data_IF_837619398747
#
_entry.id   IF_837619398747
#
_cell.length_a   1.000
_cell.length_b   1.000
_cell.length_c   1.000
_cell.angle_alpha   90.00
_cell.angle_beta   90.00
_cell.angle_gamma   90.00
#
_symmetry.space_group_name_H-M   'P 1'
#
loop_
_entity.id
_entity.type
_entity.pdbx_description
1 polymer ?
#
# COMPACT_ATOMS: atom_id res chain seq x y z
N UNK A 1 -17.09 32.50 3.32
CA UNK A 1 -15.66 31.81 3.85
C UNK A 1 -15.57 31.17 5.04
N UNK A 2 -16.19 30.01 5.63
CA UNK A 2 -15.64 29.21 7.06
C UNK A 2 -15.00 28.41 6.85
N UNK A 3 -13.71 28.00 6.74
CA UNK A 3 -12.55 26.83 6.83
C UNK A 3 -12.85 26.47 8.83
N UNK A 4 -13.12 25.94 9.07
CA UNK A 4 -13.07 25.28 10.20
C UNK A 4 -11.81 24.40 10.39
N UNK A 5 -10.69 25.52 10.83
CA UNK A 5 -9.66 24.72 11.16
C UNK A 5 -9.84 23.63 12.32
N UNK A 6 -10.49 22.12 12.27
CA UNK A 6 -9.76 21.16 13.40
C UNK A 6 -8.37 21.65 13.17
N UNK A 7 -7.58 21.73 13.91
CA UNK A 7 -6.02 21.60 13.85
C UNK A 7 -5.36 20.43 13.48
N UNK A 8 -6.10 19.64 12.93
CA UNK A 8 -5.21 18.21 12.80
C UNK A 8 -5.31 17.61 11.31
N UNK A 9 -5.97 18.48 9.96
CA UNK A 9 -6.25 18.24 8.65
C UNK A 9 -6.55 18.91 7.83
N UNK A 10 -6.63 19.07 6.79
CA UNK A 10 -7.03 20.04 6.11
C UNK A 10 -8.35 19.26 5.09
N UNK A 11 -9.15 20.24 4.88
CA UNK A 11 -10.24 19.18 3.15
C UNK A 11 -10.09 20.40 2.36
N UNK A 12 -9.90 20.06 1.19
CA UNK A 12 -9.75 20.46 -0.15
C UNK A 12 -11.20 20.13 -1.32
N UNK A 13 -11.98 20.83 -1.91
CA UNK A 13 -12.58 20.23 -3.08
C UNK A 13 -11.59 20.44 -3.48
N UNK A 14 -12.42 18.87 -4.84
CA UNK A 14 -11.58 18.50 -5.64
C UNK A 14 -12.43 17.86 -6.45
N UNK A 15 -12.32 17.85 -7.89
CA UNK A 15 -12.64 17.27 -8.85
C UNK A 15 -12.84 15.15 -9.07
N UNK A 16 -13.59 14.65 -8.20
CA UNK A 16 -13.04 13.05 -8.00
C UNK A 16 -13.66 12.48 -9.83
N UNK A 17 -12.86 11.59 -10.32
CA UNK A 17 -13.45 10.64 -11.45
C UNK A 17 -13.77 9.26 -10.99
N UNK A 18 -13.82 9.40 -9.69
CA UNK A 18 -13.81 8.06 -9.13
C UNK A 18 -15.47 7.61 -8.79
N UNK A 19 -15.79 6.35 -8.47
CA UNK A 19 -17.31 6.28 -8.32
C UNK A 19 -17.73 6.99 -7.31
N UNK A 20 -18.99 7.24 -7.01
CA UNK A 20 -19.64 7.51 -6.28
C UNK A 20 -19.89 6.93 -5.14
N UNK A 21 -19.52 7.32 -3.62
CA UNK A 21 -19.60 6.94 -2.26
C UNK A 21 -20.62 7.26 -1.65
N UNK A 22 -21.63 6.51 -0.84
CA UNK A 22 -22.51 6.88 -0.22
C UNK A 22 -21.92 7.66 0.77
N UNK A 23 -22.90 8.60 1.39
CA UNK A 23 -22.25 9.22 2.96
C UNK A 23 -22.34 8.32 3.94
N UNK A 24 -21.02 8.92 4.18
CA UNK A 24 -20.58 7.92 5.46
C UNK A 24 -19.22 7.35 4.73
N UNK A 25 -18.98 7.25 3.66
CA UNK A 25 -18.06 6.34 3.34
C UNK A 25 -17.04 7.03 2.36
N UNK A 26 -15.51 6.24 2.75
CA UNK A 26 -14.21 7.23 2.31
C UNK A 26 -13.75 5.88 1.24
N UNK A 27 -12.99 6.37 0.03
CA UNK A 27 -12.00 6.27 -0.47
C UNK A 27 -10.86 6.24 0.39
N UNK A 28 -9.68 4.76 0.40
CA UNK A 28 -8.96 4.98 1.83
C UNK A 28 -7.29 4.52 0.44
N UNK A 29 -6.07 4.94 1.00
CA UNK A 29 -4.96 4.40 0.28
C UNK A 29 -4.50 4.80 -1.35
N UNK A 30 -4.83 4.06 -2.16
CA UNK A 30 -4.18 4.39 -3.53
C UNK A 30 -5.32 5.77 -4.21
N UNK A 31 -6.58 5.78 -3.96
CA UNK A 31 -7.29 6.67 -4.61
C UNK A 31 -6.85 7.86 -4.14
N UNK A 32 -7.27 8.46 -2.92
CA UNK A 32 -6.78 9.96 -2.03
C UNK A 32 -5.46 9.98 -2.85
N UNK A 33 -4.38 9.23 -1.88
CA UNK A 33 -3.09 9.08 -2.74
C UNK A 33 -2.86 9.52 -4.00
N UNK A 34 -3.55 9.46 -4.93
CA UNK A 34 -3.09 9.70 -6.13
C UNK A 34 -3.77 11.32 -6.30
N UNK A 35 -4.96 11.13 -5.85
CA UNK A 35 -5.69 12.45 -6.17
C UNK A 35 -4.61 13.44 -5.60
N UNK A 36 -4.40 13.76 -4.05
CA UNK A 36 -3.30 14.50 -3.91
C UNK A 36 -2.40 14.50 -4.25
N UNK A 37 -1.81 13.81 -4.84
CA UNK A 37 -0.21 13.95 -5.61
C UNK A 37 -0.60 14.59 -6.56
N UNK A 38 -1.02 14.07 -7.80
CA UNK A 38 -1.83 15.02 -8.97
C UNK A 38 -1.67 16.20 -9.03
N UNK A 39 -2.76 16.83 -8.11
CA UNK A 39 -2.61 18.10 -7.56
C UNK A 39 -1.31 18.91 -6.74
N UNK A 40 -0.69 17.91 -6.79
CA UNK A 40 0.62 18.93 -5.90
C UNK A 40 1.66 18.90 -7.06
N UNK A 41 1.83 18.04 -7.97
CA UNK A 41 2.70 17.00 -9.11
C UNK A 41 1.10 17.16 -10.79
N UNK A 42 1.20 18.62 -11.25
CA UNK A 42 -0.19 18.05 -12.05
C UNK A 42 1.07 17.74 -13.86
N UNK A 43 1.80 18.24 -13.55
CA UNK A 43 2.78 17.58 -14.91
C UNK A 43 3.54 16.41 -14.55
N UNK A 44 3.54 15.64 -13.45
CA UNK A 44 4.18 14.00 -13.29
C UNK A 44 3.08 13.20 -14.30
N UNK A 45 3.65 12.08 -14.14
CA UNK A 45 2.30 10.56 -14.63
C UNK A 45 1.59 10.42 -13.60
N UNK A 46 0.65 9.80 -14.76
CA UNK A 46 -0.59 9.47 -13.74
C UNK A 46 -0.59 8.03 -13.13
N UNK A 47 0.07 7.51 -11.92
CA UNK A 47 -0.13 6.58 -11.45
C UNK A 47 -1.70 5.81 -11.69
N UNK A 48 -1.41 4.63 -12.17
CA UNK A 48 -2.69 3.34 -12.01
C UNK A 48 -3.27 3.35 -10.52
N UNK A 49 -4.34 3.53 -10.37
CA UNK A 49 -5.11 2.90 -9.00
C UNK A 49 -6.16 1.68 -9.45
N UNK A 50 -5.24 0.41 -9.09
CA UNK A 50 -5.56 -0.68 -9.38
C UNK A 50 -7.05 -1.25 -8.31
N UNK A 51 -6.89 -0.87 -7.41
CA UNK A 51 -7.62 -1.53 -6.40
C UNK A 51 -8.66 0.02 -5.46
N UNK A 52 -9.92 -0.15 -5.29
CA UNK A 52 -10.53 1.07 -4.34
C UNK A 52 -10.76 0.03 -2.52
N UNK A 53 -9.76 0.81 -2.64
CA UNK A 53 -10.23 1.03 -0.59
C UNK A 53 -11.07 1.22 0.03
N UNK A 54 -12.43 1.32 0.80
CA UNK A 54 -13.11 2.06 1.59
C UNK A 54 -12.90 1.52 3.19
N UNK A 55 -13.36 2.78 4.08
CA UNK A 55 -13.65 3.10 4.76
C UNK A 55 -14.78 3.54 5.61
N UNK A 56 -15.92 3.62 6.60
CA UNK A 56 -16.76 4.22 6.60
C UNK A 56 -17.00 4.78 8.25
N UNK A 57 -17.30 6.09 8.64
CA UNK A 57 -17.04 6.92 9.87
C UNK A 57 -18.96 7.16 10.25
N UNK A 58 -19.72 6.15 9.75
CA UNK A 58 -21.05 6.45 10.46
C UNK A 58 -21.52 4.87 10.07
N UNK A 59 -22.38 4.79 11.42
CA UNK A 59 -23.08 3.41 11.43
C UNK A 59 -23.95 3.08 10.17
N UNK A 60 -24.23 2.38 9.49
CA UNK A 60 -24.64 1.97 8.44
C UNK A 60 -25.49 0.55 8.72
N UNK A 61 -26.69 0.17 7.48
CA UNK A 61 -27.20 -1.35 7.62
C UNK A 61 -25.43 -2.31 7.10
N UNK A 62 -25.71 -3.54 7.71
CA UNK A 62 -24.77 -5.06 7.68
C UNK A 62 -25.01 -5.04 6.29
N UNK A 63 -26.41 -5.66 5.70
CA UNK A 63 -26.42 -5.62 4.12
C UNK A 63 -25.84 -4.43 3.14
N UNK A 64 -25.51 -3.37 3.32
CA UNK A 64 -25.49 -2.37 2.66
C UNK A 64 -23.58 -2.61 2.44
N UNK A 65 -22.65 -2.90 3.95
CA UNK A 65 -21.58 -2.98 3.72
C UNK A 65 -21.07 -4.45 2.71
N UNK A 66 -21.97 -5.46 3.02
CA UNK A 66 -22.13 -6.76 2.26
C UNK A 66 -22.09 -6.32 1.06
N UNK A 67 -23.09 -5.20 0.37
CA UNK A 67 -22.82 -5.10 -0.86
C UNK A 67 -21.76 -4.41 -1.49
N UNK A 68 -21.24 -3.59 -0.36
CA UNK A 68 -20.10 -2.77 -0.70
C UNK A 68 -18.81 -3.11 -0.82
N UNK A 69 -18.56 -4.28 0.33
CA UNK A 69 -17.63 -5.21 0.46
C UNK A 69 -17.43 -6.08 -0.65
N UNK A 70 -18.23 -6.38 -1.31
CA UNK A 70 -18.21 -7.65 -2.32
C UNK A 70 -18.08 -6.82 -3.65
N UNK A 71 -17.94 -5.56 -3.79
CA UNK A 71 -18.05 -4.67 -5.09
C UNK A 71 -16.48 -4.14 -5.26
N UNK A 72 -15.81 -3.71 -3.81
CA UNK A 72 -14.48 -3.02 -3.67
C UNK A 72 -14.13 -3.74 -3.24
N UNK A 73 -13.89 -4.54 -2.34
CA UNK A 73 -12.96 -5.55 -0.95
C UNK A 73 -12.91 -7.15 -1.71
N UNK A 74 -14.00 -7.47 -2.56
CA UNK A 74 -14.02 -8.68 -3.14
C UNK A 74 -13.12 -9.67 -2.29
N UNK A 75 -11.97 -9.99 -2.47
CA UNK A 75 -10.46 -10.39 -2.22
C UNK A 75 -10.39 -10.49 -0.37
N UNK A 76 -10.74 -9.44 0.59
CA UNK A 76 -10.36 -9.24 1.73
C UNK A 76 -11.63 -10.01 2.34
N UNK A 77 -12.92 -9.48 1.53
CA UNK A 77 -13.95 -9.83 2.16
C UNK A 77 -14.13 -11.66 2.56
N UNK A 78 -13.58 -12.20 1.34
CA UNK A 78 -13.61 -13.82 1.04
C UNK A 78 -12.91 -14.30 2.70
N UNK A 79 -11.95 -13.21 3.13
CA UNK A 79 -11.12 -14.17 4.47
C UNK A 79 -12.00 -13.23 5.93
N UNK A 80 -13.08 -12.97 5.60
CA UNK A 80 -13.84 -12.04 6.25
C UNK A 80 -13.61 -10.85 7.12
N UNK A 81 -12.96 -10.31 6.75
CA UNK A 81 -12.34 -8.54 6.33
C UNK A 81 -13.16 -7.80 5.61
N UNK A 82 -14.17 -7.14 6.00
CA UNK A 82 -15.45 -6.48 5.86
C UNK A 82 -14.61 -4.96 5.45
N UNK A 83 -15.58 -3.96 5.36
CA UNK A 83 -15.46 -2.78 5.41
C UNK A 83 -15.28 -2.14 6.72
N UNK A 84 -14.04 -1.29 7.23
CA UNK A 84 -13.42 -0.52 8.41
C UNK A 84 -14.36 0.31 9.01
N UNK A 85 -14.80 0.07 10.21
CA UNK A 85 -15.41 0.97 10.56
C UNK A 85 -14.36 1.99 11.70
N UNK A 86 -14.41 3.10 11.33
CA UNK A 86 -13.49 4.13 11.96
C UNK A 86 -14.41 5.27 12.75
N UNK A 87 -13.85 5.29 13.61
CA UNK A 87 -14.90 7.23 14.65
C UNK A 87 -14.66 8.05 13.64
N UNK A 88 -13.31 8.88 13.30
CA UNK A 88 -13.64 9.89 12.56
C UNK A 88 -12.31 10.02 11.63
N UNK A 89 -12.12 11.23 10.96
CA UNK A 89 -10.81 11.17 10.44
C UNK A 89 -9.53 11.29 11.10
N UNK A 90 -9.70 11.79 11.93
CA UNK A 90 -8.28 12.17 12.61
C UNK A 90 -7.70 10.63 13.08
N UNK A 91 -8.61 9.97 13.92
CA UNK A 91 -8.70 8.81 14.06
C UNK A 91 -8.07 7.69 12.92
N UNK A 92 -8.39 7.84 11.55
CA UNK A 92 -8.22 6.73 10.81
C UNK A 92 -7.40 7.08 9.60
N UNK A 93 -6.59 8.58 10.20
CA UNK A 93 -5.10 9.04 9.59
C UNK A 93 -4.22 8.66 10.37
N UNK A 94 -4.11 8.19 12.01
CA UNK A 94 -3.08 7.82 12.77
C UNK A 94 -3.20 6.59 12.53
N UNK A 95 -4.29 5.96 12.23
CA UNK A 95 -4.00 4.11 11.83
C UNK A 95 -3.16 3.99 10.54
N UNK A 96 -2.66 4.59 10.07
CA UNK A 96 -2.39 4.43 8.43
C UNK A 96 -0.71 3.95 8.71
N UNK A 97 -0.22 3.12 7.56
CA UNK A 97 1.10 2.53 7.94
C UNK A 97 1.84 3.53 7.52
N UNK A 98 2.33 4.75 6.49
CA UNK A 98 2.74 5.72 5.64
C UNK A 98 1.94 6.85 5.63
N UNK A 99 2.75 8.13 6.05
CA UNK A 99 2.23 9.15 6.02
C UNK A 99 1.03 9.72 4.87
N UNK A 100 1.91 9.17 3.48
CA UNK A 100 1.39 9.61 1.97
C UNK A 100 0.10 9.04 2.02
N UNK A 101 -0.72 7.86 2.67
CA UNK A 101 -1.68 7.22 3.07
C UNK A 101 -2.83 7.99 4.07
N UNK A 102 -2.40 8.92 4.79
CA UNK A 102 -3.06 9.97 5.98
C UNK A 102 -4.09 10.83 4.64
N UNK A 103 -4.69 10.38 4.32
CA UNK A 103 -5.47 11.10 2.76
C UNK A 103 -7.04 10.37 2.79
N UNK A 104 -8.15 10.51 2.25
CA UNK A 104 -9.45 9.86 2.30
C UNK A 104 -10.35 10.80 1.47
N UNK A 105 -10.35 10.25 0.54
CA UNK A 105 -11.66 10.91 -0.32
C UNK A 105 -13.02 10.66 -0.36
N UNK A 106 -13.88 11.30 -0.28
CA UNK A 106 -15.62 11.44 -0.56
C UNK A 106 -16.19 12.53 -1.45
N UNK A 107 -16.57 11.63 -2.46
CA UNK A 107 -17.31 12.66 -3.75
C UNK A 107 -16.07 14.10 -3.84
N UNK A 108 -16.27 15.36 -3.34
CA UNK A 108 -15.45 16.12 -3.47
C UNK A 108 -14.62 16.82 -2.95
N UNK A 109 -14.97 16.25 -1.87
CA UNK A 109 -14.25 16.05 -0.18
C UNK A 109 -12.62 15.23 -0.30
N UNK A 110 -11.41 16.18 -0.55
CA UNK A 110 -10.28 15.41 -0.32
C UNK A 110 -9.87 16.02 1.05
N UNK A 111 -10.03 14.93 2.16
CA UNK A 111 -9.36 15.28 3.53
C UNK A 111 -7.65 14.56 3.61
N UNK A 112 -6.94 15.57 4.33
CA UNK A 112 -5.14 15.04 3.95
C UNK A 112 -4.69 15.49 5.80
N UNK A 113 -3.42 14.96 6.19
CA UNK A 113 -3.13 15.29 7.43
C UNK A 113 -1.58 16.73 6.57
N UNK A 114 -1.58 17.16 7.52
CA UNK A 114 -0.19 18.58 6.74
C UNK A 114 0.81 17.44 6.26
N UNK A 115 1.07 16.09 7.17
CA UNK A 115 2.29 15.59 6.93
C UNK A 115 2.13 15.00 5.53
N UNK A 116 1.00 14.40 5.19
CA UNK A 116 0.61 14.05 4.04
C UNK A 116 0.94 14.67 2.81
N UNK A 117 0.50 16.14 3.23
CA UNK A 117 0.87 16.84 2.13
C UNK A 117 2.04 17.23 2.14
N UNK A 118 3.32 17.29 2.85
CA UNK A 118 4.21 17.82 2.52
C UNK A 118 4.69 16.53 2.02
N UNK A 119 4.44 14.98 2.25
CA UNK A 119 5.63 14.22 1.96
C UNK A 119 5.08 13.68 0.93
N UNK A 120 3.95 13.88 0.44
CA UNK A 120 3.29 13.68 -1.02
C UNK A 120 3.92 14.86 -1.89
N UNK A 121 4.28 16.06 -1.58
CA UNK A 121 4.92 17.42 -1.70
C UNK A 121 6.20 16.89 -2.48
N UNK A 122 6.81 16.13 -1.35
CA UNK A 122 8.52 15.95 -1.31
C UNK A 122 8.94 14.40 -2.44
N UNK A 123 7.87 13.63 -2.18
CA UNK A 123 7.92 12.48 -2.89
C UNK A 123 8.65 11.50 -1.84
N UNK A 124 8.26 11.78 -0.39
CA UNK A 124 9.02 10.82 1.03
C UNK A 124 7.88 9.87 1.25
N UNK A 125 8.45 8.69 1.09
CA UNK A 125 7.78 7.27 1.73
C UNK A 125 8.29 7.62 3.16
N UNK A 126 7.38 8.20 4.11
CA UNK A 126 8.13 7.82 5.91
C UNK A 126 6.58 7.01 6.49
N UNK A 127 6.88 6.24 7.13
CA UNK A 127 6.14 5.75 8.64
C UNK A 127 5.11 6.74 9.34
N UNK A 128 4.29 6.31 9.27
CA UNK A 128 3.50 7.19 10.08
C UNK A 128 3.51 6.93 11.38
N UNK A 129 3.60 7.96 12.64
CA UNK A 129 4.69 7.68 13.91
C UNK A 129 3.73 7.22 14.69
N UNK A 130 2.54 7.31 15.06
CA UNK A 130 2.08 6.05 15.76
C UNK A 130 2.22 4.59 15.99
N UNK A 131 2.50 4.11 14.54
CA UNK A 131 2.93 2.72 14.31
C UNK A 131 4.24 1.97 14.20
N UNK A 132 5.14 2.87 14.60
CA UNK A 132 6.59 2.58 15.11
C UNK A 132 6.66 2.28 16.30
N UNK A 133 7.90 1.73 16.42
CA UNK A 133 7.99 1.14 18.06
C UNK A 133 8.93 2.72 18.57
N UNK A 134 9.36 1.97 19.95
CA UNK A 134 9.59 3.15 20.82
C UNK A 134 10.99 3.56 20.31
N UNK A 135 11.60 3.08 19.32
CA UNK A 135 12.99 3.37 18.78
C UNK A 135 12.93 4.32 17.57
N UNK A 136 11.55 4.41 16.91
CA UNK A 136 11.22 4.69 15.59
C UNK A 136 11.53 3.94 14.68
N UNK A 137 11.31 2.47 15.26
CA UNK A 137 11.40 1.18 13.77
C UNK A 137 9.59 1.13 13.49
N UNK A 138 9.90 0.99 12.03
CA UNK A 138 8.05 0.67 11.74
C UNK A 138 8.34 -1.05 11.45
N UNK A 139 6.91 -1.51 11.38
CA UNK A 139 6.84 -2.94 11.59
C UNK A 139 7.67 -3.67 9.87
N UNK A 140 7.28 -4.30 10.02
CA UNK A 140 8.06 -5.22 8.83
C UNK A 140 7.34 -4.88 7.61
N UNK A 141 5.87 -4.95 7.76
CA UNK A 141 4.77 -4.94 6.65
C UNK A 141 4.92 -3.79 6.31
N UNK A 142 5.28 -2.46 6.79
CA UNK A 142 5.06 -1.28 6.36
C UNK A 142 6.51 -0.71 5.67
N UNK A 143 7.58 -1.05 6.02
CA UNK A 143 8.87 -1.24 5.65
C UNK A 143 8.84 -1.95 4.41
N UNK A 144 8.24 -3.09 4.19
CA UNK A 144 7.97 -3.86 2.96
C UNK A 144 7.51 -3.11 1.97
N UNK A 145 6.51 -2.63 2.45
CA UNK A 145 5.07 -1.94 1.81
C UNK A 145 5.84 -1.03 0.92
N UNK A 146 6.64 0.11 1.83
CA UNK A 146 7.20 1.04 1.27
C UNK A 146 8.21 0.70 0.41
N UNK A 147 9.39 -0.12 0.22
CA UNK A 147 10.01 -0.33 -0.70
C UNK A 147 9.41 -1.06 -1.94
N UNK A 148 8.26 -1.59 -2.16
CA UNK A 148 7.25 -1.89 -3.08
C UNK A 148 7.02 -0.79 -3.77
N UNK A 149 6.22 0.28 -2.97
CA UNK A 149 5.71 1.41 -3.43
C UNK A 149 7.15 2.39 -4.06
N UNK A 150 8.03 2.33 -3.88
CA UNK A 150 9.28 3.29 -4.26
C UNK A 150 9.51 2.60 -5.27
N UNK A 151 9.86 1.27 -5.84
CA UNK A 151 9.85 0.62 -6.94
C UNK A 151 8.97 0.82 -7.71
N UNK A 152 7.81 0.34 -7.76
CA UNK A 152 6.52 0.67 -8.55
C UNK A 152 6.84 2.24 -8.78
N UNK A 153 7.09 2.72 -7.98
CA UNK A 153 7.11 4.17 -8.34
C UNK A 153 8.10 4.59 -9.42
N UNK A 154 9.04 4.32 -9.34
CA UNK A 154 10.28 4.39 -9.95
C UNK A 154 10.11 3.51 -11.27
N UNK A 155 9.17 2.53 -12.12
CA UNK A 155 9.03 1.72 -12.68
C UNK A 155 8.35 2.98 -13.46
N UNK A 156 7.11 4.09 -13.06
CA UNK A 156 6.24 4.93 -13.35
C UNK A 156 6.95 6.13 -13.52
N UNK A 157 7.66 6.19 -13.18
CA UNK A 157 8.39 8.02 -13.22
C UNK A 157 8.49 9.03 -11.99
N UNK A 158 7.78 7.75 -10.95
CA UNK A 158 7.60 8.97 -9.76
C UNK A 158 8.74 8.35 -8.68
N UNK A 159 9.75 9.17 -8.82
CA UNK A 159 10.56 8.76 -7.91
C UNK A 159 10.65 8.96 -6.31
N UNK A 160 9.99 8.14 -5.69
CA UNK A 160 9.90 8.03 -3.96
C UNK A 160 11.43 7.63 -3.24
N UNK A 161 11.07 8.89 -2.68
CA UNK A 161 12.16 8.51 -1.56
C UNK A 161 12.00 7.58 -0.25
N UNK A 162 12.69 6.79 0.16
CA UNK A 162 12.36 5.92 1.77
C UNK A 162 12.66 7.14 2.65
N UNK A 163 11.89 7.44 3.87
CA UNK A 163 12.45 8.53 4.72
C UNK A 163 12.04 7.48 6.42
N UNK A 164 12.89 6.93 6.39
CA UNK A 164 12.75 6.16 7.85
C UNK A 164 13.69 6.75 8.65
N UNK A 165 13.52 7.24 9.79
CA UNK A 165 14.20 7.51 11.18
C UNK A 165 15.11 6.73 11.85
N UNK A 166 14.14 5.37 11.48
CA UNK A 166 15.55 4.01 12.10
C UNK A 166 14.81 2.67 11.04
N UNK A 167 15.61 2.01 10.74
CA UNK A 167 15.40 0.66 9.68
C UNK A 167 14.51 0.03 10.99
N UNK A 168 13.81 -0.95 10.08
CA UNK A 168 13.60 -2.10 11.13
C UNK A 168 14.59 -3.60 11.32
N UNK A 169 14.61 -3.85 12.42
CA UNK A 169 15.60 -5.05 12.72
C UNK A 169 15.76 -5.98 11.89
N UNK A 170 14.50 -6.81 11.61
CA UNK A 170 14.47 -7.71 10.85
C UNK A 170 12.83 -7.34 9.86
N UNK A 171 13.03 -8.42 8.45
CA UNK A 171 11.97 -8.43 7.86
C UNK A 171 10.97 -9.93 7.79
N UNK A 172 9.82 -9.86 8.41
CA UNK A 172 9.00 -10.75 8.15
C UNK A 172 9.04 -11.74 7.16
N UNK A 173 9.53 -12.79 6.85
CA UNK A 173 9.18 -13.41 5.19
C UNK A 173 8.24 -13.30 4.77
N UNK A 174 6.41 -14.04 5.15
CA UNK A 174 5.34 -13.44 4.90
C UNK A 174 5.18 -11.93 4.48
N UNK A 175 5.79 -10.64 5.46
CA UNK A 175 5.60 -9.57 4.59
C UNK A 175 6.34 -9.26 3.12
N UNK A 176 7.54 -9.74 3.28
CA UNK A 176 8.15 -9.91 1.70
C UNK A 176 7.41 -10.89 0.79
N UNK A 177 6.98 -11.70 1.12
CA UNK A 177 6.10 -12.25 0.02
C UNK A 177 4.92 -12.07 -0.39
N UNK A 178 4.10 -11.37 0.57
CA UNK A 178 2.83 -10.44 0.59
C UNK A 178 3.97 -9.68 -0.93
N UNK A 179 4.53 -8.65 -0.10
CA UNK A 179 4.76 -7.29 -0.92
C UNK A 179 5.30 -8.11 -2.41
N UNK A 180 6.15 -8.98 -3.01
CA UNK A 180 6.75 -9.49 -3.53
C UNK A 180 5.31 -9.95 -4.65
N UNK A 181 4.66 -10.77 -4.39
CA UNK A 181 3.19 -10.98 -4.94
C UNK A 181 2.40 -9.59 -5.48
N UNK A 182 2.16 -8.98 -5.19
CA UNK A 182 1.75 -7.59 -5.22
C UNK A 182 2.49 -6.78 -6.51
N UNK A 183 4.25 -7.05 -6.17
CA UNK A 183 4.60 -5.96 -7.19
C UNK A 183 5.38 -6.62 -8.40
N UNK A 184 4.17 -8.19 -8.94
CA UNK A 184 4.20 -8.73 -9.50
C UNK A 184 3.16 -8.26 -10.89
N UNK A 185 2.20 -7.23 -9.93
CA UNK A 185 1.12 -6.88 -11.03
C UNK A 185 1.76 -5.53 -11.58
N UNK A 186 2.93 -5.30 -11.73
CA UNK A 186 3.75 -4.11 -12.26
C UNK A 186 4.82 -4.96 -13.01
N UNK A 187 5.31 -5.96 -13.02
CA UNK A 187 6.09 -6.90 -13.87
C UNK A 187 7.06 -7.89 -12.88
N UNK A 188 7.58 -8.48 -13.45
CA UNK A 188 8.77 -9.41 -13.06
C UNK A 188 9.94 -8.64 -12.94
N UNK A 189 10.47 -7.40 -13.64
CA UNK A 189 11.29 -6.34 -13.39
C UNK A 189 11.12 -5.67 -11.89
N UNK A 190 9.78 -5.13 -11.87
CA UNK A 190 9.51 -4.49 -10.29
C UNK A 190 9.46 -5.59 -9.34
N UNK A 191 9.20 -7.11 -9.27
CA UNK A 191 9.72 -8.07 -8.24
C UNK A 191 11.29 -8.35 -8.44
N UNK A 192 12.03 -8.08 -8.76
CA UNK A 192 13.18 -7.91 -9.12
C UNK A 192 14.09 -7.21 -8.64
N UNK A 193 13.40 -5.69 -8.42
CA UNK A 193 14.14 -4.53 -8.21
C UNK A 193 13.77 -4.02 -6.48
N UNK A 194 11.98 -4.81 -6.27
CA UNK A 194 11.67 -5.08 -5.08
C UNK A 194 12.76 -5.72 -4.24
N UNK A 195 13.06 -7.06 -4.28
CA UNK A 195 14.29 -7.42 -3.74
C UNK A 195 15.59 -7.37 -3.53
N UNK A 196 16.19 -6.87 -5.02
CA UNK A 196 17.53 -6.10 -4.75
C UNK A 196 17.58 -4.83 -4.00
N UNK A 197 16.27 -3.94 -4.01
CA UNK A 197 15.99 -3.05 -2.48
C UNK A 197 16.25 -3.81 -1.39
N UNK A 198 15.83 -4.46 -0.85
CA UNK A 198 15.59 -5.28 0.23
C UNK A 198 17.05 -5.16 0.51
N UNK A 199 17.74 -5.95 -0.15
CA UNK A 199 19.31 -6.28 -0.38
C UNK A 199 19.91 -5.25 -0.28
N UNK A 200 20.42 -4.20 -0.80
CA UNK A 200 20.78 -2.90 -0.67
C UNK A 200 20.72 -2.54 0.73
N UNK A 201 19.41 -2.22 1.96
CA UNK A 201 18.93 -2.22 2.58
C UNK A 201 19.55 -3.48 3.45
N UNK A 202 20.27 -3.74 3.53
CA UNK A 202 20.92 -5.08 4.58
C UNK A 202 19.66 -6.37 5.19
N UNK A 203 18.60 -6.80 3.73
CA UNK A 203 18.16 -7.84 4.05
C UNK A 203 17.83 -8.99 2.98
N UNK A 204 17.90 -9.95 3.24
CA UNK A 204 18.09 -11.22 2.29
C UNK A 204 19.20 -11.28 1.08
N UNK A 205 20.29 -10.88 2.00
CA UNK A 205 21.38 -11.06 0.86
C UNK A 205 22.31 -11.87 0.32
N UNK A 206 21.94 -13.40 1.53
CA UNK A 206 22.01 -14.71 1.09
C UNK A 206 21.35 -14.97 -0.29
N UNK A 207 20.18 -14.29 -1.08
CA UNK A 207 19.67 -14.52 -2.29
C UNK A 207 20.32 -13.96 -3.36
N UNK A 208 20.25 -14.47 -4.41
CA UNK A 208 21.19 -14.61 -6.24
C UNK A 208 20.18 -12.63 -6.51
N UNK A 209 20.70 -12.40 -6.81
CA UNK A 209 20.18 -11.15 -7.57
C UNK A 209 19.72 -11.22 -9.18
N UNK A 210 18.71 -12.59 -9.15
CA UNK A 210 18.45 -13.25 -10.75
C UNK A 210 16.90 -13.60 -9.98
N UNK A 211 15.95 -14.29 -11.24
CA UNK A 211 14.88 -14.99 -10.90
C UNK A 211 14.79 -16.17 -10.18
N UNK A 212 16.65 -16.47 -9.93
CA UNK A 212 16.53 -17.55 -8.84
C UNK A 212 16.43 -17.05 -7.39
N UNK A 213 16.68 -15.69 -7.07
CA UNK A 213 16.03 -15.36 -5.98
C UNK A 213 14.44 -15.37 -5.82
N UNK A 214 14.01 -15.00 -6.68
CA UNK A 214 12.64 -14.87 -6.60
C UNK A 214 12.07 -16.26 -6.38
N UNK A 215 12.59 -17.21 -6.70
CA UNK A 215 11.83 -18.47 -6.72
C UNK A 215 12.00 -19.12 -5.53
N UNK A 216 13.96 -18.74 -5.13
CA UNK A 216 13.89 -18.77 -3.32
C UNK A 216 13.10 -18.57 -2.75
N UNK A 217 12.48 -17.48 -2.49
CA UNK A 217 11.75 -16.64 -1.83
C UNK A 217 10.27 -17.24 -1.99
N UNK A 218 9.53 -17.64 -2.83
CA UNK A 218 8.53 -18.30 -3.23
C UNK A 218 8.72 -20.13 -2.52
N UNK A 219 9.53 -20.13 -2.86
CA UNK A 219 9.89 -22.03 -2.41
C UNK A 219 9.85 -21.79 -0.48
N UNK A 220 10.55 -20.67 -0.14
CA UNK A 220 11.06 -21.05 1.04
C UNK A 220 10.00 -20.54 2.14
N UNK A 221 8.96 -19.02 1.21
CA UNK A 221 7.44 -18.88 1.58
C UNK A 221 6.57 -20.19 1.40
N UNK A 222 6.73 -20.75 0.56
CA UNK A 222 5.64 -21.79 0.04
C UNK A 222 5.90 -22.81 1.09
N UNK A 223 6.60 -22.98 1.72
CA UNK A 223 7.16 -24.10 2.81
C UNK A 223 6.95 -23.12 3.99
N UNK A 224 7.13 -21.95 4.72
CA UNK A 224 6.50 -21.66 5.78
C UNK A 224 5.53 -21.68 6.16
N UNK A 225 4.82 -20.98 5.25
CA UNK A 225 3.01 -20.12 5.02
C UNK A 225 2.13 -21.38 4.90
N UNK A 226 2.67 -22.68 4.52
CA UNK A 226 1.41 -24.35 4.13
C UNK A 226 0.69 -24.20 3.05
N UNK A 227 0.58 -23.00 3.07
CA UNK A 227 -0.07 -22.57 1.71
C UNK A 227 0.72 -23.19 0.04
N UNK A 228 1.35 -23.19 0.17
CA UNK A 228 2.07 -23.62 -1.27
C UNK A 228 2.36 -22.64 -1.65
N UNK A 229 2.82 -22.39 -3.49
CA UNK A 229 2.91 -21.23 -4.50
C UNK A 229 1.54 -20.62 -4.10
N UNK A 230 0.51 -21.24 -4.25
CA UNK A 230 -1.22 -20.51 -4.27
C UNK A 230 -1.09 -19.62 -3.32
N UNK A 231 -0.71 -19.53 -2.28
CA UNK A 231 -0.29 -18.47 -1.84
C UNK A 231 -0.14 -17.03 -2.92
N UNK A 232 0.63 -16.76 -3.31
CA UNK A 232 1.49 -15.86 -4.86
C UNK A 232 0.25 -15.95 -5.82
N UNK A 233 -0.61 -14.80 -6.47
CA UNK A 233 -1.89 -14.90 -7.06
C UNK A 233 -1.42 -14.33 -8.26
N UNK A 234 -0.16 -13.93 -8.29
CA UNK A 234 0.54 -13.03 -9.53
C UNK A 234 2.15 -13.52 -10.19
N UNK A 235 1.98 -14.58 -9.89
CA UNK A 235 2.99 -15.30 -10.26
C UNK A 235 3.60 -14.91 -11.93
N UNK A 236 4.67 -14.13 -11.96
CA UNK A 236 5.21 -14.06 -14.03
C UNK A 236 5.21 -15.62 -14.33
N UNK A 237 4.82 -15.38 -15.49
CA UNK A 237 5.06 -17.37 -16.32
C UNK A 237 6.32 -17.77 -16.36
N UNK A 238 7.21 -17.06 -16.46
CA UNK A 238 8.74 -16.93 -16.40
C UNK A 238 9.22 -17.88 -15.29
N UNK A 239 8.71 -16.63 -14.09
CA UNK A 239 9.12 -18.05 -12.86
C UNK A 239 8.23 -19.10 -12.40
N UNK A 240 7.09 -18.92 -12.70
CA UNK A 240 6.16 -20.19 -12.97
C UNK A 240 7.11 -21.89 -13.81
N UNK A 241 7.38 -21.22 -14.56
CA UNK A 241 8.03 -22.20 -15.34
C UNK A 241 9.53 -22.48 -14.65
N UNK A 242 10.46 -21.42 -13.94
CA UNK A 242 11.44 -22.26 -13.21
C UNK A 242 10.68 -23.25 -12.39
N UNK A 243 9.84 -22.80 -11.93
CA UNK A 243 9.08 -23.17 -10.40
C UNK A 243 8.67 -25.31 -10.99
N UNK A 244 8.21 -24.89 -12.05
CA UNK A 244 7.92 -26.44 -12.32
C UNK A 244 8.71 -27.43 -12.78
N UNK A 245 9.76 -26.70 -13.54
CA UNK A 245 11.10 -27.05 -14.04
C UNK A 245 12.10 -27.53 -12.88
N UNK A 246 11.21 -27.55 -11.59
CA UNK A 246 12.29 -27.95 -10.51
C UNK A 246 11.75 -28.97 -9.38
N UNK A 247 10.57 -29.34 -9.76
CA UNK A 247 9.04 -30.59 -9.30
C UNK A 247 9.43 -31.63 -10.28
N UNK A 248 10.09 -31.45 -11.40
CA UNK A 248 10.08 -32.79 -12.40
C UNK A 248 11.62 -33.51 -11.81
#
# INVERSE_FOLDING_TARGET
MSIGESSLYRIRRVASPYPYLPEGYWYKGGVPRETLRRLLHPLSNTLEVRDFDIFRTKETDDDYDHSLSLQYLSDDYEFGHGIEVVEDLPVYFQSRDLTVNEVALHCERLGYTSQAEQDLRTLSLRPTRSICNAQGEPPSNTWCKAVRLAVEGRANGVPWELCFDAMPKHTALFDVALQLDRSFLSGLDVGLDFLNTLKEYGFLHHLPDSSAGVVAIIEESAKQLRQGIRFFRNIPREILGELTARVI
#
